data_IF_384091594220
#
_entry.id   IF_384091594220
#
_cell.length_a   1.000
_cell.length_b   1.000
_cell.length_c   1.000
_cell.angle_alpha   90.00
_cell.angle_beta   90.00
_cell.angle_gamma   90.00
#
_symmetry.space_group_name_H-M   'P 1'
#
loop_
_entity.id
_entity.type
_entity.pdbx_description
1 polymer ?
#
# COMPACT_ATOMS: atom_id res chain seq x y z
N UNK A 1 -5.99 -9.71 5.76
CA UNK A 1 -6.37 -8.21 6.10
C UNK A 1 -7.22 -7.36 5.46
N UNK A 2 -8.20 -7.13 5.83
CA UNK A 2 -9.15 -5.92 5.31
C UNK A 2 -8.52 -4.93 3.96
N UNK A 3 -7.92 -4.13 4.78
CA UNK A 3 -6.86 -2.96 4.10
C UNK A 3 -5.74 -3.85 2.65
N UNK A 4 -5.19 -4.77 3.29
CA UNK A 4 -4.32 -5.64 2.19
C UNK A 4 -5.53 -5.55 1.43
N UNK A 5 -6.30 -6.37 1.06
CA UNK A 5 -7.75 -6.68 -0.17
C UNK A 5 -7.94 -5.08 -0.64
N UNK A 6 -8.60 -3.80 0.31
CA UNK A 6 -8.42 -2.60 -0.53
C UNK A 6 -7.19 -2.21 -1.49
N UNK A 7 -5.88 -2.13 -1.13
CA UNK A 7 -4.45 -1.97 -1.68
C UNK A 7 -5.11 -3.24 -3.25
N UNK A 8 -5.40 -4.56 -3.17
CA UNK A 8 -5.42 -5.13 -4.66
C UNK A 8 -6.48 -4.63 -5.53
N UNK A 9 -7.87 -4.04 -4.73
CA UNK A 9 -8.57 -3.62 -5.44
C UNK A 9 -8.07 -1.80 -6.08
N UNK A 10 -7.30 -1.56 -5.39
CA UNK A 10 -6.73 -0.04 -5.56
C UNK A 10 -5.25 -0.42 -6.97
N UNK A 11 -4.14 -1.47 -6.80
CA UNK A 11 -3.21 -1.97 -7.81
C UNK A 11 -3.82 -2.40 -8.99
N UNK A 12 -5.05 -2.99 -8.93
CA UNK A 12 -6.02 -3.20 -10.51
C UNK A 12 -6.17 -1.99 -10.77
N UNK A 13 -7.13 -0.58 -10.34
CA UNK A 13 -7.69 0.11 -11.00
C UNK A 13 -6.29 1.11 -11.33
N UNK A 14 -4.78 1.14 -10.93
CA UNK A 14 -3.81 2.12 -11.13
C UNK A 14 -3.28 1.05 -12.08
N UNK A 15 -3.48 -0.23 -12.47
CA UNK A 15 -3.07 -0.89 -13.46
C UNK A 15 -1.86 -1.51 -13.25
N UNK A 16 -1.40 -1.77 -11.85
CA UNK A 16 -0.12 -2.12 -11.07
C UNK A 16 -0.04 -3.38 -11.08
N UNK A 17 0.57 -4.54 -11.48
CA UNK A 17 0.66 -5.96 -11.69
C UNK A 17 0.89 -5.98 -10.36
N UNK A 18 0.47 -6.80 -9.43
CA UNK A 18 0.38 -7.48 -8.39
C UNK A 18 0.65 -9.15 -7.85
N UNK A 19 1.61 -9.60 -7.94
CA UNK A 19 2.47 -10.90 -7.65
C UNK A 19 2.01 -10.86 -6.28
N UNK A 20 1.43 -12.53 -5.96
CA UNK A 20 1.62 -12.88 -4.55
C UNK A 20 2.24 -13.89 -4.83
N UNK A 21 3.49 -13.85 -3.64
CA UNK A 21 4.51 -15.24 -3.38
C UNK A 21 4.76 -15.07 -2.00
N UNK A 22 5.91 -16.09 -1.95
CA UNK A 22 6.44 -16.02 -0.42
C UNK A 22 7.49 -15.00 -1.14
N UNK A 23 7.96 -14.41 -0.12
CA UNK A 23 8.81 -13.16 -0.13
C UNK A 23 10.16 -13.41 0.91
N UNK A 24 11.44 -13.51 0.69
CA UNK A 24 12.66 -13.57 1.89
C UNK A 24 12.92 -12.56 2.30
N UNK A 25 13.43 -12.74 3.46
CA UNK A 25 13.70 -11.31 3.92
C UNK A 25 14.94 -10.41 2.60
N UNK A 26 15.67 -11.27 2.66
CA UNK A 26 17.11 -10.53 1.41
C UNK A 26 16.44 -9.95 0.17
N UNK A 27 15.19 -10.08 -0.05
CA UNK A 27 14.55 -9.57 -1.20
C UNK A 27 13.84 -8.38 -0.90
N UNK A 28 13.35 -8.21 0.17
CA UNK A 28 13.02 -6.76 0.72
C UNK A 28 14.13 -5.95 0.87
N UNK A 29 15.05 -6.34 2.02
CA UNK A 29 16.60 -5.65 1.54
C UNK A 29 16.87 -4.87 0.03
N UNK A 30 16.71 -5.75 -0.89
CA UNK A 30 16.99 -5.42 -2.40
C UNK A 30 16.07 -4.50 -3.24
N UNK A 31 14.87 -4.55 -2.38
CA UNK A 31 13.30 -4.11 -3.03
C UNK A 31 13.58 -2.64 -3.21
N UNK A 32 12.73 -1.75 -4.03
CA UNK A 32 12.68 -0.47 -4.82
C UNK A 32 11.63 0.51 -3.21
N UNK A 33 10.64 -0.54 -3.08
CA UNK A 33 9.72 -0.40 -1.79
C UNK A 33 8.98 -1.01 -0.95
N UNK A 34 8.85 -1.13 0.08
CA UNK A 34 8.21 -1.69 1.07
C UNK A 34 7.13 -0.87 1.80
N UNK A 35 5.83 -1.55 2.50
CA UNK A 35 5.07 -1.04 2.87
C UNK A 35 3.96 -1.77 4.05
N UNK A 36 3.45 -1.41 4.92
CA UNK A 36 2.28 -2.16 5.99
C UNK A 36 1.12 -1.73 5.32
N UNK A 37 0.45 -3.22 5.43
CA UNK A 37 -1.07 -2.32 5.68
C UNK A 37 -1.84 -3.00 6.58
N UNK A 38 -3.04 -2.24 7.27
CA UNK A 38 -3.98 -2.49 8.48
C UNK A 38 -5.00 -1.48 8.37
N UNK A 39 -5.64 -1.64 9.31
CA UNK A 39 -7.02 -0.85 9.82
C UNK A 39 -6.36 0.40 10.62
N UNK A 40 -5.50 0.29 11.47
CA UNK A 40 -4.54 0.93 12.39
C UNK A 40 -3.46 1.38 11.51
N UNK A 41 -2.58 0.52 10.70
CA UNK A 41 -1.84 1.02 10.26
C UNK A 41 -1.89 2.06 8.73
N UNK A 42 -2.83 1.89 7.88
CA UNK A 42 -3.37 2.15 6.93
C UNK A 42 -2.18 1.92 5.47
N UNK A 43 -1.49 2.40 4.85
CA UNK A 43 -0.64 2.52 4.07
C UNK A 43 0.07 2.91 4.51
N UNK A 44 1.24 2.50 5.49
CA UNK A 44 2.32 3.21 6.00
C UNK A 44 4.09 2.83 5.17
N UNK A 45 4.53 3.56 4.52
CA UNK A 45 5.96 2.87 4.06
C UNK A 45 6.73 2.42 4.96
N UNK A 46 7.73 2.00 4.45
CA UNK A 46 9.28 1.23 5.36
C UNK A 46 10.20 1.46 4.51
N UNK A 47 11.15 2.98 5.26
CA UNK A 47 12.23 2.91 4.91
C UNK A 47 12.95 2.04 5.00
N UNK A 48 13.60 1.37 6.28
CA UNK A 48 14.71 0.28 6.40
C UNK A 48 13.89 -0.48 7.47
N UNK A 49 14.63 -1.83 6.78
CA UNK A 49 14.45 -3.38 7.71
C UNK A 49 15.57 -3.69 8.53
N UNK A 50 15.83 -4.05 9.36
CA UNK A 50 16.92 -4.41 10.18
C UNK A 50 18.39 -3.83 9.71
N UNK A 51 17.92 -2.31 9.80
CA UNK A 51 19.37 -1.48 9.77
C UNK A 51 19.94 -0.98 8.28
N UNK A 52 19.20 -1.71 7.34
CA UNK A 52 19.37 -1.52 5.70
C UNK A 52 18.75 -0.94 5.29
N UNK A 53 18.57 0.29 4.52
CA UNK A 53 17.85 0.99 3.54
C UNK A 53 17.01 0.34 2.45
N UNK A 54 15.42 0.36 2.41
CA UNK A 54 14.85 0.25 1.42
C UNK A 54 14.66 1.28 0.32
N UNK A 55 15.30 1.05 -1.04
CA UNK A 55 15.23 1.81 -1.94
C UNK A 55 16.20 2.83 -1.98
N UNK A 56 15.23 4.28 -1.87
CA UNK A 56 15.93 5.54 -1.51
C UNK A 56 15.57 5.84 -0.23
N UNK A 57 15.45 5.11 1.15
CA UNK A 57 15.34 5.09 2.24
C UNK A 57 14.03 6.49 2.69
N UNK A 58 12.94 6.81 1.79
CA UNK A 58 12.29 7.32 2.03
C UNK A 58 10.82 6.63 0.98
N UNK A 59 9.62 7.28 1.01
CA UNK A 59 8.24 7.06 0.57
C UNK A 59 8.83 6.79 -0.62
N UNK A 60 8.52 5.64 -1.51
CA UNK A 60 8.72 6.11 -2.73
C UNK A 60 7.21 5.97 -3.58
N UNK A 61 7.44 6.32 -5.28
CA UNK A 61 6.37 6.75 -5.98
C UNK A 61 5.29 5.80 -5.97
N UNK A 62 5.87 4.78 -5.68
CA UNK A 62 4.58 3.41 -5.89
C UNK A 62 3.68 3.62 -5.03
N UNK A 63 4.31 3.42 -3.65
CA UNK A 63 3.86 3.29 -2.26
C UNK A 63 3.09 4.56 -2.34
N UNK A 64 3.02 5.90 -2.84
CA UNK A 64 2.56 7.49 -2.65
C UNK A 64 1.07 7.18 -3.34
N UNK A 65 1.42 6.84 -4.58
CA UNK A 65 0.06 6.19 -5.44
C UNK A 65 -1.41 5.79 -4.87
N UNK A 66 -0.76 4.93 -4.41
CA UNK A 66 -1.23 3.47 -3.47
C UNK A 66 -1.62 4.59 -2.06
N UNK A 67 -0.96 4.85 -1.36
CA UNK A 67 -1.26 5.54 -0.24
C UNK A 67 -2.40 6.99 -0.51
N UNK A 68 -2.49 7.51 -1.53
CA UNK A 68 -2.86 8.69 -2.11
C UNK A 68 -4.50 8.28 -2.24
N UNK A 69 -4.32 6.98 -3.37
CA UNK A 69 -5.66 6.70 -3.67
C UNK A 69 -6.36 6.09 -2.28
N UNK A 70 -5.88 5.21 -1.19
CA UNK A 70 -6.56 4.44 -0.26
C UNK A 70 -7.35 5.57 0.23
N UNK A 71 -6.47 6.99 0.88
CA UNK A 71 -7.09 7.85 1.54
C UNK A 71 -8.08 9.04 0.73
N UNK A 72 -8.08 8.80 -0.61
CA UNK A 72 -9.37 9.23 -1.37
C UNK A 72 -10.67 7.85 -1.41
N UNK A 73 -10.11 6.95 -1.64
CA UNK A 73 -11.44 5.74 -0.86
C UNK A 73 -11.91 6.20 0.80
N UNK A 74 -11.15 6.08 2.04
CA UNK A 74 -11.67 6.11 3.05
C UNK A 74 -12.46 7.62 3.37
N UNK A 75 -12.04 9.00 3.11
CA UNK A 75 -12.28 9.79 3.03
C UNK A 75 -13.79 10.39 1.75
N UNK A 76 -13.99 9.45 1.40
CA UNK A 76 -15.30 9.20 0.50
C UNK A 76 -15.06 9.97 -0.83
N UNK A 77 -14.11 10.83 -0.97
CA UNK A 77 -13.43 11.42 -2.51
C UNK A 77 -13.49 10.43 -3.46
N UNK A 78 -14.02 8.79 -3.56
CA UNK A 78 -13.92 8.50 -4.91
C UNK A 78 -15.04 7.53 -4.86
N UNK A 79 -15.71 7.69 -5.93
CA UNK A 79 -17.34 7.48 -6.07
C UNK A 79 -17.37 5.83 -6.21
N UNK A 80 -16.21 5.26 -6.93
CA UNK A 80 -16.38 3.82 -7.17
C UNK A 80 -16.40 2.94 -5.85
N UNK A 81 -16.20 3.82 -4.82
CA UNK A 81 -15.75 2.60 -3.38
C UNK A 81 -17.02 3.09 -2.62
N UNK A 82 -17.70 4.35 -3.29
CA UNK A 82 -18.60 4.54 -2.19
C UNK A 82 -19.38 3.64 -0.97
N UNK A 83 -19.87 2.35 -2.10
CA UNK A 83 -20.29 1.60 -1.19
C UNK A 83 -19.37 0.83 0.19
N UNK A 84 -18.61 0.97 0.21
CA UNK A 84 -17.58 0.64 1.07
C UNK A 84 -17.92 1.61 2.57
N UNK A 85 -18.15 3.00 2.31
CA UNK A 85 -18.57 3.66 3.43
C UNK A 85 -19.76 3.27 3.57
N UNK A 86 -20.06 3.33 5.42
CA UNK A 86 -21.46 3.41 5.52
C UNK A 86 -21.23 5.10 6.55
N UNK A 87 -22.28 5.80 5.65
CA UNK A 87 -22.95 7.11 6.60
C UNK A 87 -23.34 6.58 8.06
N UNK A 88 -22.72 7.33 9.44
CA UNK A 88 -23.52 7.25 10.57
C UNK A 88 -24.09 8.65 11.16
#
# INVERSE_FOLDING_TARGET
GITRNTVFHICKDLGIELVQKRITRDEIYIADEAFFTGTAAEVTPIRELDRVEIGRGSRGPVTEKIQSAFFDIVNGRNPKYAHWLTKV
#
